data_IF_138169032290
#
_entry.id   IF_138169032290
#
_cell.length_a   1.000
_cell.length_b   1.000
_cell.length_c   1.000
_cell.angle_alpha   90.00
_cell.angle_beta   90.00
_cell.angle_gamma   90.00
#
_symmetry.space_group_name_H-M   'P 1'
#
loop_
_entity.id
_entity.type
_entity.pdbx_description
1 polymer ?
#
# COMPACT_ATOMS: atom_id res chain seq x y z
N UNK A 1 -9.18 9.38 -11.51
CA UNK A 1 -7.94 9.21 -12.43
C UNK A 1 -7.78 7.53 -13.21
N UNK A 2 -7.88 8.02 -14.11
CA UNK A 2 -6.96 6.48 -15.05
C UNK A 2 -5.87 5.69 -14.85
N UNK A 3 -4.92 6.27 -13.94
CA UNK A 3 -4.03 5.77 -13.96
C UNK A 3 -3.57 4.79 -12.32
N UNK A 4 -2.97 3.62 -12.31
CA UNK A 4 -2.31 3.42 -11.45
C UNK A 4 -1.44 2.14 -11.48
N UNK A 5 -1.20 1.41 -10.58
CA UNK A 5 0.42 0.70 -10.41
C UNK A 5 -0.79 -0.89 -11.21
N UNK A 6 0.93 -1.47 -11.42
CA UNK A 6 0.35 -2.57 -11.90
C UNK A 6 1.99 -3.90 -10.60
N UNK A 7 1.12 -4.45 -9.89
CA UNK A 7 2.12 -5.36 -9.37
C UNK A 7 2.22 -6.65 -9.73
N UNK A 8 3.52 -7.43 -9.88
CA UNK A 8 3.49 -9.05 -9.95
C UNK A 8 4.16 -9.45 -9.04
N UNK A 9 3.08 -10.04 -8.84
CA UNK A 9 3.47 -11.34 -7.65
C UNK A 9 4.43 -12.54 -7.95
N UNK A 10 5.23 -12.60 -7.58
CA UNK A 10 6.41 -13.61 -8.01
C UNK A 10 6.03 -15.32 -7.38
N UNK A 11 5.32 -15.32 -6.36
CA UNK A 11 5.23 -16.48 -5.74
C UNK A 11 4.04 -17.36 -6.77
N UNK A 12 2.85 -16.78 -6.63
CA UNK A 12 1.56 -17.17 -7.54
C UNK A 12 1.32 -16.44 -9.06
N UNK A 13 2.63 -15.81 -9.71
CA UNK A 13 3.08 -15.55 -10.77
C UNK A 13 1.57 -14.57 -11.55
N UNK A 14 0.87 -14.07 -10.39
CA UNK A 14 -0.14 -13.33 -10.66
C UNK A 14 0.16 -11.50 -10.86
N UNK A 15 -0.68 -10.80 -12.18
CA UNK A 15 -1.07 -9.49 -11.73
C UNK A 15 -1.97 -8.66 -11.33
N UNK A 16 -1.60 -7.59 -10.42
CA UNK A 16 -3.06 -7.20 -9.65
C UNK A 16 -2.72 -5.69 -10.15
N UNK A 17 -4.07 -5.07 -10.45
CA UNK A 17 -4.15 -3.51 -10.38
C UNK A 17 -4.45 -2.83 -9.05
N UNK A 18 -3.95 -2.12 -8.96
CA UNK A 18 -3.95 -0.89 -7.35
C UNK A 18 -4.27 0.20 -8.15
N UNK A 19 -5.59 0.53 -8.54
CA UNK A 19 -6.73 1.56 -8.94
C UNK A 19 -6.83 3.08 -8.02
N UNK A 20 -5.60 2.70 -7.26
CA UNK A 20 -5.90 4.06 -6.17
C UNK A 20 -4.36 4.77 -6.48
N UNK A 21 -3.85 6.37 -6.84
CA UNK A 21 -2.91 6.61 -6.85
C UNK A 21 -2.12 6.58 -5.33
N UNK A 22 -2.73 7.53 -4.54
CA UNK A 22 -2.76 7.12 -2.83
C UNK A 22 -1.53 5.61 -2.71
N UNK A 23 -2.57 4.31 -3.07
CA UNK A 23 -1.93 2.79 -2.50
C UNK A 23 -0.87 2.72 -3.31
N UNK A 24 -0.62 3.74 -4.39
CA UNK A 24 0.97 3.41 -5.42
C UNK A 24 1.75 4.37 -4.96
N UNK A 25 1.61 5.72 -4.06
CA UNK A 25 2.35 6.50 -3.66
C UNK A 25 3.19 5.90 -2.55
N UNK A 26 2.48 5.03 -1.33
CA UNK A 26 2.25 4.19 -0.41
C UNK A 26 3.17 3.11 -0.75
N UNK A 27 2.91 2.38 -1.40
CA UNK A 27 3.89 1.23 -1.88
C UNK A 27 5.23 1.81 -2.30
N UNK A 28 5.16 2.73 -2.93
CA UNK A 28 6.93 3.25 -3.33
C UNK A 28 7.72 3.81 -2.39
N UNK A 29 7.02 4.14 -0.79
CA UNK A 29 7.64 4.79 0.35
C UNK A 29 7.99 3.57 0.93
N UNK A 30 7.77 2.11 0.87
CA UNK A 30 7.99 1.29 1.43
C UNK A 30 9.84 0.92 1.01
N UNK A 31 10.51 1.17 2.02
CA UNK A 31 12.07 0.90 1.92
C UNK A 31 12.08 -0.42 2.30
N UNK A 32 11.59 -1.07 2.89
CA UNK A 32 11.99 -3.18 3.32
C UNK A 32 13.01 -2.79 5.21
N UNK A 33 12.47 -1.61 5.29
CA UNK A 33 13.58 -1.64 6.86
C UNK A 33 12.61 -1.31 7.92
N UNK A 34 11.28 -0.05 7.39
CA UNK A 34 10.70 0.19 8.34
C UNK A 34 9.05 -0.72 9.29
N UNK A 35 8.40 -0.90 9.82
CA UNK A 35 7.25 -1.71 9.22
C UNK A 35 6.71 -1.34 8.71
N UNK A 36 5.38 -2.14 8.12
CA UNK A 36 4.16 -1.39 7.78
C UNK A 36 3.55 -0.54 8.00
N UNK A 37 3.58 -1.22 9.05
CA UNK A 37 2.32 0.07 10.35
C UNK A 37 2.98 1.35 10.23
N UNK A 38 4.06 1.46 11.07
CA UNK A 38 5.17 2.88 10.84
C UNK A 38 5.31 3.61 10.05
N UNK A 39 5.20 2.86 8.59
CA UNK A 39 5.64 3.54 7.15
C UNK A 39 3.54 4.50 7.05
N UNK A 40 2.82 3.32 7.29
CA UNK A 40 1.31 4.14 6.95
C UNK A 40 1.12 5.02 7.94
N UNK A 41 1.55 5.32 9.39
CA UNK A 41 0.80 6.13 9.87
C UNK A 41 1.99 7.43 9.71
N UNK A 42 3.01 7.32 9.79
CA UNK A 42 4.13 8.19 9.31
C UNK A 42 3.12 8.94 7.80
N UNK A 43 3.01 8.20 6.83
CA UNK A 43 2.36 8.80 5.23
C UNK A 43 1.25 9.17 5.62
N UNK A 44 -0.05 8.55 6.84
CA UNK A 44 -1.68 9.47 7.33
C UNK A 44 -0.59 10.61 7.45
N UNK A 45 0.03 10.62 8.89
CA UNK A 45 0.47 11.88 9.47
C UNK A 45 1.42 12.80 8.21
N UNK A 46 1.93 12.65 7.56
CA UNK A 46 3.21 13.61 6.73
C UNK A 46 1.82 14.19 5.26
N UNK A 47 0.72 14.01 5.04
CA UNK A 47 0.07 14.20 3.88
C UNK A 47 -1.18 14.43 4.24
N UNK A 48 -1.47 15.51 5.58
CA UNK A 48 -2.49 15.79 6.08
C UNK A 48 -3.88 15.51 5.19
N UNK A 49 -3.87 14.10 5.55
CA UNK A 49 -4.70 13.02 4.91
C UNK A 49 -6.53 12.98 5.17
N UNK A 50 -7.45 13.24 4.58
CA UNK A 50 -8.81 13.16 4.89
C UNK A 50 -8.91 11.72 5.59
N UNK A 51 -9.67 11.73 6.84
CA UNK A 51 -10.56 10.44 7.61
C UNK A 51 -10.65 9.19 6.56
N UNK A 52 -11.35 9.63 5.67
CA UNK A 52 -12.50 9.05 4.66
C UNK A 52 -11.74 8.43 3.63
N UNK A 53 -10.21 9.25 2.96
CA UNK A 53 -9.28 8.66 2.66
C UNK A 53 -8.24 7.47 3.23
N UNK A 54 -7.70 7.79 4.33
CA UNK A 54 -6.95 7.57 5.02
C UNK A 54 -7.71 5.76 5.49
N UNK A 55 -9.18 5.79 5.93
CA UNK A 55 -9.40 4.42 5.72
C UNK A 55 -9.33 3.80 4.47
N UNK A 56 -9.63 4.29 3.42
CA UNK A 56 -9.85 3.56 2.47
C UNK A 56 -8.13 3.18 1.65
N UNK A 57 -7.03 3.64 2.29
CA UNK A 57 -5.76 3.60 1.98
C UNK A 57 -5.69 2.09 3.01
N UNK A 58 -5.70 2.48 4.31
CA UNK A 58 -5.59 1.21 5.49
C UNK A 58 -6.03 -0.21 4.84
N UNK A 59 -7.75 0.07 4.39
CA UNK A 59 -8.29 -1.30 3.62
C UNK A 59 -7.20 -2.32 2.49
N UNK A 60 -7.11 -0.73 1.62
CA UNK A 60 -5.78 -1.88 0.33
C UNK A 60 -4.79 -2.18 1.04
N UNK A 61 -4.11 -1.68 2.06
CA UNK A 61 -2.74 -2.22 2.58
C UNK A 61 -3.22 -3.64 3.04
N UNK A 62 -4.41 -3.55 3.62
CA UNK A 62 -4.54 -4.67 4.45
C UNK A 62 -4.87 -5.94 3.64
N UNK A 63 -5.66 -5.36 2.33
CA UNK A 63 -5.81 -6.40 1.05
C UNK A 63 -4.36 -6.74 0.67
N UNK A 64 -3.54 -6.20 0.38
CA UNK A 64 -2.47 -6.05 -0.38
C UNK A 64 -1.45 -7.41 0.96
N UNK A 65 -1.46 -6.85 1.64
CA UNK A 65 -1.11 -8.00 3.09
C UNK A 65 -1.40 -9.24 2.85
N UNK A 66 -3.25 -9.33 2.63
CA UNK A 66 -3.52 -10.31 2.98
C UNK A 66 -3.77 -11.41 1.31
N UNK A 67 -2.91 -10.55 0.41
CA UNK A 67 -2.91 -10.96 -0.98
C UNK A 67 -1.16 -11.55 -1.29
N UNK A 68 -0.61 -11.19 -0.08
CA UNK A 68 0.81 -11.86 0.39
C UNK A 68 1.74 -10.30 -1.15
N UNK A 69 1.59 -9.83 -1.16
CA UNK A 69 2.02 -8.68 -1.83
C UNK A 69 2.87 -7.69 -0.86
N UNK A 70 2.78 -7.49 0.38
CA UNK A 70 3.49 -7.17 1.25
C UNK A 70 3.65 -7.84 2.87
N UNK A 71 5.27 -7.76 3.30
CA UNK A 71 5.46 -8.85 4.02
C UNK A 71 5.03 -7.87 5.24
N UNK A 72 4.93 -8.84 6.30
CA UNK A 72 5.14 -8.02 7.73
C UNK A 72 6.76 -8.18 8.13
N UNK A 73 7.44 -7.38 7.82
CA UNK A 73 8.67 -6.69 8.40
C UNK A 73 8.50 -7.13 10.26
N UNK A 74 9.15 -8.38 10.49
CA UNK A 74 9.10 -8.72 11.77
C UNK A 74 9.84 -7.59 12.65
#
# INVERSE_FOLDING_TARGET
ERFGGLVYHYDNRRLYFLHSHRAVEFVNCLDGYRSLQETLDDFLTSREISPSTGETLVKAVAQLERLGLLAQTA
#
